data_IF_788902044555
#
_entry.id   IF_788902044555
#
_cell.length_a   1.000
_cell.length_b   1.000
_cell.length_c   1.000
_cell.angle_alpha   90.00
_cell.angle_beta   90.00
_cell.angle_gamma   90.00
#
_symmetry.space_group_name_H-M   'P 1'
#
loop_
_entity.id
_entity.type
_entity.pdbx_description
1 polymer ?
#
# COMPACT_ATOMS: atom_id res chain seq x y z
N UNK A 1 -48.58 1.92 28.74
CA UNK A 1 -47.11 1.80 29.50
C UNK A 1 -45.67 1.71 28.44
N UNK A 2 -45.30 2.89 27.98
CA UNK A 2 -44.69 3.27 26.97
C UNK A 2 -43.01 3.44 27.38
N UNK A 3 -42.27 2.07 26.80
CA UNK A 3 -41.07 2.29 27.34
C UNK A 3 -40.18 3.56 26.53
N UNK A 4 -39.61 4.14 27.17
CA UNK A 4 -38.76 5.26 26.43
C UNK A 4 -37.29 4.30 26.71
N UNK A 5 -37.04 4.45 25.15
CA UNK A 5 -35.77 3.95 24.92
C UNK A 5 -34.65 4.57 25.82
N UNK A 6 -33.60 3.93 26.07
CA UNK A 6 -32.37 4.08 27.29
C UNK A 6 -31.56 4.77 26.01
N UNK A 7 -30.85 6.18 25.61
CA UNK A 7 -29.72 6.79 25.03
C UNK A 7 -28.67 5.54 25.00
N UNK A 8 -28.62 5.07 23.94
CA UNK A 8 -27.33 4.43 23.90
C UNK A 8 -26.06 5.15 23.71
N UNK A 9 -25.19 5.04 24.66
CA UNK A 9 -24.03 5.67 25.14
C UNK A 9 -23.01 5.55 24.01
N UNK A 10 -23.22 6.55 23.07
CA UNK A 10 -21.90 7.02 21.80
C UNK A 10 -20.96 6.52 22.34
N UNK A 11 -19.95 5.80 21.33
CA UNK A 11 -18.85 5.06 21.98
C UNK A 11 -17.79 6.50 21.98
N UNK A 12 -17.50 6.53 23.39
CA UNK A 12 -16.08 7.66 23.25
C UNK A 12 -15.15 6.87 22.84
N UNK A 13 -14.64 8.12 21.63
CA UNK A 13 -13.71 8.25 21.04
C UNK A 13 -12.78 8.03 21.18
N UNK A 14 -11.55 7.16 21.98
CA UNK A 14 -10.58 6.95 23.25
C UNK A 14 -9.78 7.37 22.10
N UNK A 15 -8.40 8.07 23.05
CA UNK A 15 -7.23 8.61 22.96
C UNK A 15 -6.63 7.46 21.50
N UNK A 16 -6.98 6.17 22.17
CA UNK A 16 -6.38 4.94 20.71
C UNK A 16 -6.59 5.23 19.58
N UNK A 17 -8.20 5.86 19.39
CA UNK A 17 -8.85 6.13 18.34
C UNK A 17 -8.17 7.27 17.20
N UNK A 18 -8.19 8.42 18.38
CA UNK A 18 -7.20 9.66 17.53
C UNK A 18 -5.86 9.05 17.07
N UNK A 19 -4.76 8.06 18.01
CA UNK A 19 -3.75 7.93 17.35
C UNK A 19 -3.91 6.69 16.02
N UNK A 20 -4.87 5.93 15.99
CA UNK A 20 -4.80 4.98 14.55
C UNK A 20 -4.93 5.92 13.58
N UNK A 21 -6.45 6.78 13.88
CA UNK A 21 -6.53 7.54 12.90
C UNK A 21 -5.29 8.80 12.28
N UNK A 22 -4.40 9.36 13.36
CA UNK A 22 -3.01 9.86 12.57
C UNK A 22 -1.63 8.94 11.87
N UNK A 23 -2.05 7.86 12.80
CA UNK A 23 -1.06 6.35 12.32
C UNK A 23 -1.70 6.23 10.57
N UNK A 24 -2.94 5.82 10.27
CA UNK A 24 -3.48 5.83 9.67
C UNK A 24 -3.34 6.58 8.06
N UNK A 25 -3.50 8.24 8.79
CA UNK A 25 -3.13 9.70 7.91
C UNK A 25 -2.24 9.56 7.29
N UNK A 26 -1.12 9.22 7.92
CA UNK A 26 0.32 9.32 7.87
C UNK A 26 0.48 8.11 6.65
N UNK A 27 0.63 7.11 7.13
CA UNK A 27 0.28 5.75 6.07
C UNK A 27 -0.25 6.09 4.61
N UNK A 28 -1.66 6.64 4.58
CA UNK A 28 -1.72 7.11 3.35
C UNK A 28 -1.38 8.16 2.16
N UNK A 29 -0.75 8.79 3.34
CA UNK A 29 -0.18 10.50 2.58
C UNK A 29 1.43 9.48 2.37
N UNK A 30 1.78 7.75 2.84
CA UNK A 30 3.12 7.83 2.21
C UNK A 30 2.68 7.08 1.13
N UNK A 31 1.41 6.69 1.34
CA UNK A 31 0.94 5.86 0.19
C UNK A 31 0.84 6.43 -0.85
N UNK A 32 0.33 7.65 -1.09
CA UNK A 32 0.13 8.74 -1.89
C UNK A 32 1.20 8.88 -2.40
N UNK A 33 2.65 9.64 -1.50
CA UNK A 33 3.87 9.93 -2.47
C UNK A 33 4.15 8.77 -2.86
N UNK A 34 4.47 7.26 -2.57
CA UNK A 34 5.27 6.44 -3.34
C UNK A 34 4.35 6.11 -4.52
N UNK A 35 2.86 6.07 -4.76
CA UNK A 35 2.11 6.52 -5.96
C UNK A 35 3.21 6.91 -7.06
N UNK A 36 3.50 8.51 -6.75
CA UNK A 36 3.76 9.61 -7.18
C UNK A 36 5.46 9.65 -7.81
N UNK A 37 5.89 8.92 -6.55
CA UNK A 37 7.61 8.37 -6.74
C UNK A 37 7.91 7.91 -8.31
N UNK A 38 7.39 7.06 -8.62
CA UNK A 38 7.33 6.38 -9.98
C UNK A 38 7.20 7.14 -11.10
N UNK A 39 6.18 8.46 -11.18
CA UNK A 39 6.55 9.31 -12.22
C UNK A 39 7.56 10.24 -12.10
N UNK A 40 7.59 10.58 -10.83
CA UNK A 40 8.73 11.74 -10.97
C UNK A 40 10.16 11.14 -10.98
N UNK A 41 10.27 9.90 -11.10
CA UNK A 41 12.02 9.13 -11.47
C UNK A 41 11.78 8.35 -12.45
N UNK A 42 10.37 8.19 -13.15
CA UNK A 42 10.64 7.45 -14.91
C UNK A 42 11.60 8.24 -15.70
N UNK A 43 12.07 9.42 -15.55
CA UNK A 43 13.04 9.66 -16.04
C UNK A 43 14.56 9.41 -16.26
N UNK A 44 14.51 10.09 -14.93
CA UNK A 44 15.84 8.90 -14.30
C UNK A 44 16.30 7.74 -14.57
N UNK A 45 14.95 6.75 -14.30
CA UNK A 45 15.02 5.36 -14.50
C UNK A 45 15.08 5.12 -15.82
N UNK A 46 14.60 6.15 -17.04
CA UNK A 46 14.65 5.71 -18.12
C UNK A 46 16.23 6.23 -18.57
N UNK A 47 17.12 7.03 -17.84
CA UNK A 47 17.98 7.81 -18.24
C UNK A 47 19.17 6.62 -18.22
N UNK A 48 19.07 6.19 -16.68
CA UNK A 48 20.28 4.77 -16.13
C UNK A 48 20.26 3.92 -16.56
N UNK A 49 19.00 3.37 -17.02
CA UNK A 49 19.12 1.56 -17.48
C UNK A 49 18.25 1.68 -19.16
N UNK A 50 18.39 2.94 -19.52
CA UNK A 50 18.00 2.85 -21.52
C UNK A 50 17.01 1.90 -21.52
N UNK A 51 15.92 2.46 -20.92
CA UNK A 51 14.85 1.80 -21.43
C UNK A 51 13.61 2.37 -22.25
N UNK A 52 13.25 1.67 -23.25
CA UNK A 52 11.74 2.81 -23.63
C UNK A 52 10.62 3.19 -22.68
N UNK A 53 9.78 4.08 -23.22
CA UNK A 53 8.56 4.73 -22.25
C UNK A 53 7.52 3.62 -22.73
N UNK A 54 7.47 2.71 -23.24
CA UNK A 54 6.64 1.47 -23.50
C UNK A 54 6.93 0.60 -22.34
N UNK A 55 8.01 0.38 -22.10
CA UNK A 55 8.00 -0.66 -20.88
C UNK A 55 8.31 0.03 -19.37
N UNK A 56 8.12 1.15 -18.93
CA UNK A 56 7.98 2.04 -18.08
C UNK A 56 6.48 2.10 -17.77
N UNK A 57 5.65 1.88 -18.82
CA UNK A 57 4.26 1.99 -19.09
C UNK A 57 3.63 0.65 -18.45
N UNK A 58 4.54 -1.01 -18.95
CA UNK A 58 4.22 -1.71 -18.52
C UNK A 58 4.91 -1.88 -16.99
N UNK A 59 5.45 -0.90 -17.14
CA UNK A 59 6.00 -1.32 -14.83
C UNK A 59 4.92 -0.48 -14.37
N UNK A 60 4.51 0.54 -14.52
CA UNK A 60 3.40 1.15 -14.04
C UNK A 60 2.29 0.78 -14.12
N UNK A 61 1.54 -0.11 -14.94
CA UNK A 61 0.34 -0.54 -15.34
C UNK A 61 0.22 -2.00 -15.43
N UNK A 62 0.61 -2.30 -16.43
CA UNK A 62 0.64 -3.96 -16.65
C UNK A 62 0.87 -5.08 -15.76
N UNK A 63 2.36 -4.68 -15.04
CA UNK A 63 2.85 -5.41 -13.50
C UNK A 63 1.63 -5.54 -12.89
N UNK A 64 1.60 -4.03 -12.28
CA UNK A 64 0.89 -3.83 -11.20
C UNK A 64 -0.51 -4.37 -11.14
N UNK A 65 -0.74 -4.55 -12.14
CA UNK A 65 -2.57 -4.41 -12.39
C UNK A 65 -2.17 -6.37 -12.47
N UNK A 66 -1.72 -6.96 -12.94
CA UNK A 66 -1.78 -8.52 -13.18
C UNK A 66 -1.12 -9.25 -11.73
N UNK A 67 0.30 -8.03 -11.71
CA UNK A 67 0.36 -8.74 -9.59
C UNK A 67 -0.89 -8.73 -8.71
N UNK A 68 -1.40 -7.75 -8.87
CA UNK A 68 -2.08 -7.04 -7.63
C UNK A 68 -3.75 -7.80 -8.24
N UNK A 69 -4.22 -8.49 -9.27
CA UNK A 69 -5.70 -9.21 -9.35
C UNK A 69 -5.25 -10.53 -8.69
N UNK A 70 -4.21 -11.22 -8.96
CA UNK A 70 -3.72 -12.21 -8.92
C UNK A 70 -3.62 -12.46 -7.22
N UNK A 71 -2.96 -11.38 -6.53
CA UNK A 71 -3.12 -11.29 -4.68
C UNK A 71 -4.00 -10.61 -4.02
N UNK A 72 -4.33 -9.81 -4.86
CA UNK A 72 -5.88 -8.87 -3.60
C UNK A 72 -7.31 -10.00 -3.21
N UNK A 73 -7.17 -11.11 -4.12
CA UNK A 73 -7.74 -12.42 -3.33
C UNK A 73 -7.48 -13.23 -2.77
N UNK A 74 -6.13 -13.95 -2.65
CA UNK A 74 -5.81 -14.65 -1.14
C UNK A 74 -5.50 -13.71 0.05
N UNK A 75 -4.85 -12.43 -0.04
CA UNK A 75 -4.72 -11.38 0.69
C UNK A 75 -5.95 -11.17 0.97
N UNK A 76 -7.28 -10.70 0.49
CA UNK A 76 -8.72 -10.14 1.06
C UNK A 76 -9.17 -11.78 1.77
N UNK A 77 -9.00 -12.83 1.02
CA UNK A 77 -9.55 -14.27 1.66
C UNK A 77 -8.81 -14.18 2.96
N UNK A 78 -7.50 -13.77 3.46
CA UNK A 78 -6.99 -14.17 4.90
C UNK A 78 -7.30 -12.45 5.43
N UNK A 79 -7.78 -10.99 4.84
CA UNK A 79 -7.61 -10.31 5.80
C UNK A 79 -9.44 -10.78 6.56
N UNK A 80 -10.78 -11.35 5.57
CA UNK A 80 -11.55 -11.63 5.94
C UNK A 80 -11.45 -12.40 6.93
N UNK A 81 -9.95 -13.22 7.48
CA UNK A 81 -10.46 -14.51 8.36
C UNK A 81 -9.86 -14.19 9.91
N UNK A 82 -8.92 -12.79 9.48
CA UNK A 82 -7.79 -13.18 10.39
C UNK A 82 -8.19 -11.20 11.29
N UNK A 83 -7.15 -11.08 11.89
CA UNK A 83 -7.28 -10.26 13.05
C UNK A 83 -6.71 -8.73 11.92
N UNK A 84 -7.96 -7.67 11.84
CA UNK A 84 -7.88 -6.91 11.08
C UNK A 84 -6.58 -5.73 10.73
N UNK A 85 -6.02 -5.74 12.12
CA UNK A 85 -4.46 -4.69 12.62
C UNK A 85 -3.57 -5.70 12.57
N UNK A 86 -3.70 -6.91 12.22
CA UNK A 86 -2.19 -7.75 12.06
C UNK A 86 -2.18 -7.48 10.66
N UNK A 87 -2.92 -8.20 9.71
CA UNK A 87 -3.15 -7.90 8.50
C UNK A 87 -2.62 -6.17 7.99
N UNK A 88 -3.40 -5.18 8.30
CA UNK A 88 -2.69 -3.77 8.32
C UNK A 88 -1.38 -3.73 8.52
N UNK A 89 -0.87 -4.61 9.88
CA UNK A 89 0.63 -4.05 10.56
C UNK A 89 1.84 -5.08 9.31
N UNK A 90 1.36 -6.58 9.32
CA UNK A 90 2.31 -7.07 7.93
C UNK A 90 2.12 -6.67 6.26
N UNK A 91 1.29 -5.82 6.59
CA UNK A 91 1.03 -5.08 4.98
C UNK A 91 1.88 -3.96 4.66
N UNK A 92 1.80 -3.12 5.85
CA UNK A 92 2.94 -2.00 5.93
C UNK A 92 4.02 -2.45 6.31
N UNK A 93 4.62 -3.75 7.02
CA UNK A 93 5.90 -3.86 7.02
C UNK A 93 6.33 -4.66 5.81
N UNK A 94 5.82 -5.44 4.84
CA UNK A 94 5.74 -6.20 3.82
C UNK A 94 5.97 -4.94 2.54
N UNK A 95 5.31 -3.62 2.44
CA UNK A 95 5.52 -2.29 2.20
C UNK A 95 6.74 -1.54 2.40
N UNK A 96 7.01 -1.37 3.70
CA UNK A 96 8.16 -0.67 3.91
C UNK A 96 8.89 -1.00 3.66
N UNK A 97 9.19 -2.39 3.68
CA UNK A 97 10.81 -3.10 3.39
C UNK A 97 10.61 -3.33 1.81
N UNK A 98 9.34 -3.24 1.04
CA UNK A 98 9.55 -3.36 -0.54
C UNK A 98 9.92 -1.58 -1.03
N UNK A 99 9.48 -0.85 -0.38
CA UNK A 99 10.02 1.07 -0.51
C UNK A 99 11.42 0.65 -0.33
N UNK A 100 12.23 0.11 0.60
CA UNK A 100 13.56 0.40 0.87
C UNK A 100 14.49 -0.67 0.15
N UNK A 101 13.58 -1.33 -0.90
CA UNK A 101 14.20 -2.17 -1.63
C UNK A 101 14.33 -1.42 -3.26
N UNK A 102 12.59 -0.88 -3.17
CA UNK A 102 13.28 0.40 -4.49
C UNK A 102 14.16 1.90 -4.35
N UNK A 103 14.10 1.84 -3.45
CA UNK A 103 15.67 2.74 -3.03
C UNK A 103 16.67 2.54 -3.32
N UNK A 104 17.14 0.84 -3.41
CA UNK A 104 18.58 0.14 -3.45
C UNK A 104 18.24 -0.25 -4.72
N UNK A 105 17.23 -0.31 -5.76
CA UNK A 105 17.06 -1.11 -6.86
C UNK A 105 18.42 -0.49 -8.07
N UNK A 106 19.06 -1.38 -8.80
CA UNK A 106 20.09 -0.42 -9.70
C UNK A 106 19.84 -1.04 -10.56
N UNK A 107 19.05 -2.00 -11.09
CA UNK A 107 18.47 -2.75 -12.33
C UNK A 107 16.77 -2.55 -12.60
N UNK A 108 16.65 -2.96 -13.97
CA UNK A 108 14.71 -2.18 -14.34
C UNK A 108 14.03 -3.92 -14.02
N UNK A 109 14.49 -4.60 -13.68
CA UNK A 109 13.65 -5.94 -13.12
C UNK A 109 13.45 -5.72 -11.20
N UNK A 110 14.78 -5.47 -11.09
CA UNK A 110 14.40 -5.39 -9.62
C UNK A 110 13.89 -4.30 -8.74
N UNK A 111 13.54 -3.11 -9.99
CA UNK A 111 13.01 -2.49 -9.38
C UNK A 111 11.33 -2.84 -9.80
N UNK A 112 11.36 -3.33 -11.02
CA UNK A 112 10.13 -3.88 -11.20
C UNK A 112 9.44 -4.57 -9.97
N UNK A 113 10.41 -5.93 -9.76
CA UNK A 113 9.79 -6.83 -8.33
C UNK A 113 9.64 -5.75 -7.04
N UNK A 114 10.61 -5.12 -7.16
CA UNK A 114 10.36 -4.17 -5.77
C UNK A 114 8.95 -3.80 -5.88
N UNK A 115 8.68 -2.81 -6.85
CA UNK A 115 7.18 -1.90 -6.56
C UNK A 115 6.03 -3.11 -6.96
N UNK A 116 6.41 -4.58 -7.60
CA UNK A 116 5.46 -5.02 -7.27
C UNK A 116 5.24 -5.98 -5.85
N UNK A 117 6.43 -5.56 -4.96
CA UNK A 117 6.20 -6.34 -3.85
C UNK A 117 5.80 -5.16 -2.95
N UNK A 118 5.53 -3.85 -3.19
CA UNK A 118 4.95 -2.47 -2.39
C UNK A 118 3.32 -2.59 -2.69
N UNK A 119 2.64 -3.07 -3.85
CA UNK A 119 1.41 -3.33 -3.91
C UNK A 119 0.66 -4.47 -2.81
N UNK A 120 1.45 -5.49 -2.30
CA UNK A 120 1.00 -5.84 -1.27
C UNK A 120 0.75 -5.28 0.43
N UNK A 121 0.99 -4.13 0.06
CA UNK A 121 0.92 -3.13 1.08
C UNK A 121 -0.48 -2.96 1.23
#
# INVERSE_FOLDING_TARGET
MSATPIPSKAPSVGRNAWVALGVLWFIYVLNFLDRQLLSILAKPIQDSLHISDSQLGLLGGLYFAFFYCFIAIPVGWLADRTNRVWVVSIACGIWSAATIACGLAKTFPQLAVARMTVGFG
#
